data_IF_347343469018
#
_entry.id   IF_347343469018
#
_cell.length_a   1.000
_cell.length_b   1.000
_cell.length_c   1.000
_cell.angle_alpha   90.00
_cell.angle_beta   90.00
_cell.angle_gamma   90.00
#
_symmetry.space_group_name_H-M   'P 1'
#
loop_
_entity.id
_entity.type
_entity.pdbx_description
1 polymer ?
#
# COMPACT_ATOMS: atom_id res chain seq x y z
N UNK A 1 -59.49 -23.46 -14.64
CA UNK A 1 -59.39 -24.53 -16.02
C UNK A 1 -57.61 -24.95 -15.85
N UNK A 2 -56.45 -25.59 -15.80
CA UNK A 2 -55.40 -25.82 -16.33
C UNK A 2 -54.72 -25.58 -17.36
N UNK A 3 -55.91 -26.43 -18.61
CA UNK A 3 -55.38 -25.90 -19.60
C UNK A 3 -55.07 -24.10 -20.29
N UNK A 4 -55.97 -23.69 -20.01
CA UNK A 4 -55.98 -22.24 -20.15
C UNK A 4 -54.90 -21.51 -19.65
N UNK A 5 -54.19 -22.00 -18.27
CA UNK A 5 -53.48 -21.74 -17.44
C UNK A 5 -51.56 -21.83 -18.24
N UNK A 6 -51.98 -23.09 -18.70
CA UNK A 6 -50.43 -23.65 -19.09
C UNK A 6 -50.46 -22.44 -20.50
N UNK A 7 -51.48 -22.68 -21.25
CA UNK A 7 -51.71 -21.92 -22.87
C UNK A 7 -51.29 -20.24 -22.51
N UNK A 8 -51.51 -19.67 -21.34
CA UNK A 8 -51.59 -18.35 -21.25
C UNK A 8 -49.91 -18.34 -20.49
N UNK A 9 -49.50 -19.09 -20.00
CA UNK A 9 -48.28 -19.54 -19.52
C UNK A 9 -46.91 -19.37 -20.61
N UNK A 10 -47.28 -20.22 -21.37
CA UNK A 10 -46.07 -20.37 -22.44
C UNK A 10 -46.16 -19.33 -23.15
N UNK A 11 -47.18 -18.87 -23.71
CA UNK A 11 -47.28 -17.29 -24.02
C UNK A 11 -46.47 -16.02 -23.17
N UNK A 12 -46.38 -16.02 -22.36
CA UNK A 12 -45.58 -15.31 -21.12
C UNK A 12 -44.49 -15.82 -21.12
N UNK A 13 -43.93 -16.96 -21.16
CA UNK A 13 -42.59 -17.14 -21.39
C UNK A 13 -41.81 -16.99 -22.43
N UNK A 14 -42.30 -16.38 -23.71
CA UNK A 14 -41.63 -16.34 -24.44
C UNK A 14 -41.06 -14.64 -24.48
N UNK A 15 -41.73 -14.17 -23.52
CA UNK A 15 -41.26 -12.66 -23.16
C UNK A 15 -40.21 -12.68 -22.23
N UNK A 16 -40.45 -13.28 -20.97
CA UNK A 16 -39.92 -13.47 -19.66
C UNK A 16 -39.70 -15.13 -19.18
N UNK A 17 -38.84 -15.43 -19.82
CA UNK A 17 -38.35 -16.97 -19.76
C UNK A 17 -37.34 -17.39 -18.48
N UNK A 18 -37.15 -16.60 -17.67
CA UNK A 18 -36.12 -16.87 -16.64
C UNK A 18 -37.15 -15.71 -15.55
N UNK A 19 -38.36 -15.47 -15.59
CA UNK A 19 -38.92 -15.33 -14.13
C UNK A 19 -39.57 -16.49 -12.98
N UNK A 20 -38.92 -16.09 -12.11
CA UNK A 20 -39.00 -17.33 -11.11
C UNK A 20 -40.35 -17.28 -10.50
N UNK A 21 -41.19 -16.16 -10.55
CA UNK A 21 -42.85 -16.38 -10.17
C UNK A 21 -43.54 -16.80 -11.42
N UNK A 22 -43.30 -16.65 -12.93
CA UNK A 22 -44.08 -17.61 -13.63
C UNK A 22 -43.87 -19.06 -13.65
N UNK A 23 -42.35 -19.29 -13.87
CA UNK A 23 -42.14 -20.76 -13.02
C UNK A 23 -42.88 -21.38 -11.93
N UNK A 24 -43.14 -20.89 -11.15
CA UNK A 24 -43.38 -21.22 -9.76
C UNK A 24 -45.22 -21.41 -10.40
N UNK A 25 -45.62 -20.10 -11.06
CA UNK A 25 -47.09 -20.11 -11.50
C UNK A 25 -47.28 -21.46 -12.77
N UNK A 26 -46.49 -22.05 -13.49
CA UNK A 26 -46.27 -23.09 -14.25
C UNK A 26 -46.20 -24.70 -13.20
N UNK A 27 -45.79 -24.65 -12.52
CA UNK A 27 -45.23 -25.60 -11.49
C UNK A 27 -46.59 -26.13 -10.94
N UNK A 28 -47.33 -25.18 -10.56
CA UNK A 28 -48.55 -25.31 -10.23
C UNK A 28 -50.08 -25.37 -11.31
N UNK A 29 -49.75 -24.82 -12.26
CA UNK A 29 -50.47 -25.26 -13.45
C UNK A 29 -50.11 -26.83 -13.66
N UNK A 30 -49.00 -27.20 -13.78
CA UNK A 30 -48.68 -28.71 -14.33
C UNK A 30 -49.01 -29.53 -13.06
N UNK A 31 -48.87 -28.99 -11.71
CA UNK A 31 -49.70 -29.97 -10.62
C UNK A 31 -51.10 -30.22 -10.68
N UNK A 32 -52.22 -29.10 -11.14
CA UNK A 32 -53.38 -29.54 -11.70
C UNK A 32 -53.82 -29.94 -12.52
N UNK A 33 -52.57 -30.33 -13.59
CA UNK A 33 -52.76 -31.67 -14.62
C UNK A 33 -52.37 -32.52 -14.48
N UNK A 34 -52.02 -32.77 -13.56
CA UNK A 34 -51.27 -34.12 -12.91
C UNK A 34 -50.15 -34.75 -13.44
N UNK A 35 -49.56 -33.50 -14.21
CA UNK A 35 -48.11 -33.89 -14.56
C UNK A 35 -46.85 -33.44 -13.57
N UNK A 36 -46.75 -34.40 -12.80
CA UNK A 36 -45.42 -34.14 -11.54
C UNK A 36 -44.61 -33.75 -11.85
N UNK A 37 -44.36 -34.70 -12.97
CA UNK A 37 -42.94 -34.12 -13.48
C UNK A 37 -42.55 -33.21 -14.42
N UNK A 38 -42.98 -32.01 -14.92
CA UNK A 38 -43.28 -30.59 -15.38
C UNK A 38 -42.78 -29.66 -13.91
N UNK A 39 -43.98 -30.50 -13.28
CA UNK A 39 -44.07 -29.63 -12.23
C UNK A 39 -43.04 -29.56 -11.28
N UNK A 40 -41.86 -30.59 -11.23
CA UNK A 40 -41.05 -30.93 -10.24
C UNK A 40 -40.09 -30.04 -11.07
N UNK A 41 -40.02 -30.05 -12.54
CA UNK A 41 -38.73 -29.38 -12.75
C UNK A 41 -39.21 -27.73 -13.27
N UNK A 42 -40.21 -27.33 -13.27
CA UNK A 42 -40.50 -25.98 -12.99
C UNK A 42 -40.47 -25.22 -11.57
N UNK A 43 -40.47 -25.92 -10.60
CA UNK A 43 -40.25 -25.59 -9.00
C UNK A 43 -38.70 -25.40 -8.75
N UNK A 44 -38.20 -26.61 -9.19
CA UNK A 44 -36.70 -26.48 -9.23
C UNK A 44 -36.13 -25.54 -9.91
N UNK A 45 -36.63 -25.03 -11.24
CA UNK A 45 -35.65 -23.93 -11.93
C UNK A 45 -36.32 -22.50 -11.43
N UNK A 46 -37.62 -22.32 -10.58
CA UNK A 46 -37.91 -21.11 -10.02
C UNK A 46 -36.78 -20.88 -8.66
N UNK A 47 -36.87 -21.69 -8.09
CA UNK A 47 -35.96 -21.86 -6.68
C UNK A 47 -34.58 -21.60 -7.05
N UNK A 48 -34.24 -22.07 -8.23
CA UNK A 48 -32.83 -22.08 -9.12
C UNK A 48 -32.34 -20.29 -8.89
N UNK A 49 -33.58 -20.03 -9.83
CA UNK A 49 -33.32 -18.34 -10.47
C UNK A 49 -33.65 -17.29 -8.71
N UNK A 50 -34.49 -17.72 -7.90
CA UNK A 50 -34.65 -16.99 -7.15
C UNK A 50 -34.79 -17.92 -5.44
N UNK A 51 -33.64 -18.32 -4.84
CA UNK A 51 -33.55 -18.79 -3.86
C UNK A 51 -34.50 -18.83 -2.15
N UNK A 52 -34.91 -16.75 -2.44
CA UNK A 52 -35.88 -16.86 -1.63
C UNK A 52 -37.02 -16.93 -1.76
N UNK A 53 -37.47 -17.52 -2.85
CA UNK A 53 -38.98 -17.88 -3.06
C UNK A 53 -39.56 -19.00 -2.10
N UNK A 54 -39.89 -18.31 -1.06
CA UNK A 54 -40.21 -19.83 -0.20
C UNK A 54 -41.20 -20.73 -0.43
N UNK A 55 -42.54 -19.74 -1.45
CA UNK A 55 -43.88 -20.42 -2.02
C UNK A 55 -43.49 -21.77 -2.80
N UNK A 56 -42.10 -21.30 -4.04
CA UNK A 56 -41.92 -22.33 -4.55
C UNK A 56 -41.09 -23.78 -4.27
N UNK A 57 -40.27 -23.33 -3.33
CA UNK A 57 -39.96 -24.34 -1.96
C UNK A 57 -40.56 -25.52 -1.49
N UNK A 58 -41.90 -24.58 -0.48
CA UNK A 58 -43.11 -25.67 0.10
C UNK A 58 -43.71 -26.44 -0.89
N UNK A 59 -44.16 -25.54 -2.19
CA UNK A 59 -44.60 -26.17 -3.42
C UNK A 59 -44.24 -27.41 -4.08
N UNK A 60 -42.50 -27.69 -3.84
CA UNK A 60 -41.97 -28.59 -4.56
C UNK A 60 -41.63 -29.48 -2.80
N UNK A 61 -41.13 -29.64 -1.59
CA UNK A 61 -42.02 -30.31 -0.95
C UNK A 61 -43.06 -31.14 -0.60
N UNK A 62 -44.24 -30.24 -0.99
CA UNK A 62 -45.55 -30.55 -0.59
C UNK A 62 -45.89 -31.83 -1.79
N UNK A 63 -45.63 -31.65 -3.13
CA UNK A 63 -45.33 -32.20 -4.11
C UNK A 63 -44.02 -33.65 -4.46
N UNK A 64 -43.54 -33.62 -3.69
CA UNK A 64 -42.64 -34.56 -3.26
C UNK A 64 -43.26 -35.77 -2.50
N UNK A 65 -43.71 -35.15 -1.10
CA UNK A 65 -44.27 -35.92 -0.46
C UNK A 65 -45.40 -37.04 -0.55
N UNK A 66 -46.16 -36.51 -2.20
CA UNK A 66 -47.39 -36.75 -2.80
C UNK A 66 -48.20 -35.90 -2.54
N UNK A 67 -48.30 -34.72 -1.91
CA UNK A 67 -49.28 -33.64 -1.04
C UNK A 67 -49.99 -33.19 -2.28
N UNK A 68 -51.03 -32.63 -1.89
CA UNK A 68 -52.24 -31.47 -2.66
C UNK A 68 -50.33 -30.17 -2.97
N UNK A 69 -50.94 -29.39 -3.70
CA UNK A 69 -50.00 -28.04 -4.03
C UNK A 69 -50.53 -26.88 -3.67
N UNK A 70 -50.80 -26.19 -2.68
CA UNK A 70 -51.84 -25.22 -2.91
C UNK A 70 -51.40 -24.03 -3.36
N UNK A 71 -52.06 -23.13 -4.52
CA UNK A 71 -51.63 -22.36 -5.34
C UNK A 71 -51.74 -20.64 -3.70
N UNK A 72 -50.31 -20.75 -3.24
CA UNK A 72 -50.28 -19.66 -2.12
C UNK A 72 -49.67 -18.51 -3.28
N UNK A 73 -50.43 -17.84 -4.14
CA UNK A 73 -50.40 -16.72 -4.62
C UNK A 73 -50.99 -15.31 -4.06
N UNK A 74 -49.87 -14.51 -3.39
CA UNK A 74 -50.50 -13.13 -3.36
C UNK A 74 -50.13 -12.21 -4.24
N UNK A 75 -50.96 -11.56 -5.06
CA UNK A 75 -51.02 -10.74 -6.35
C UNK A 75 -50.14 -9.58 -6.05
N UNK A 76 -49.25 -9.68 -6.03
CA UNK A 76 -48.55 -7.82 -5.54
C UNK A 76 -48.50 -7.19 -6.88
N UNK A 77 -49.58 -5.99 -6.53
CA UNK A 77 -49.51 -5.14 -7.46
C UNK A 77 -48.69 -3.92 -7.74
N UNK A 78 -47.59 -4.65 -8.90
CA UNK A 78 -46.27 -4.06 -8.55
C UNK A 78 -46.97 -3.08 -9.60
N UNK A 79 -46.95 -1.61 -9.15
CA UNK A 79 -47.14 -0.25 -9.45
C UNK A 79 -45.69 -0.06 -10.72
N UNK A 80 -45.92 -0.09 -12.05
CA UNK A 80 -44.45 -0.19 -12.98
C UNK A 80 -43.86 1.75 -12.40
N UNK A 81 -44.71 2.58 -12.26
CA UNK A 81 -43.76 3.55 -11.61
C UNK A 81 -43.66 3.65 -9.76
N UNK A 82 -43.66 2.70 -9.20
CA UNK A 82 -43.58 2.43 -7.94
C UNK A 82 -44.54 3.05 -7.15
N UNK A 83 -44.43 3.17 -5.40
CA UNK A 83 -45.05 3.68 -4.85
C UNK A 83 -44.45 4.42 -3.86
N UNK A 84 -45.10 4.89 -2.80
CA UNK A 84 -44.03 5.92 -2.28
C UNK A 84 -43.05 5.08 -0.89
N UNK A 85 -43.50 3.84 -1.06
CA UNK A 85 -42.66 2.62 -0.02
C UNK A 85 -41.20 2.23 -0.87
N UNK A 86 -41.31 2.12 -2.51
CA UNK A 86 -40.22 1.70 -3.14
C UNK A 86 -39.44 3.02 -3.47
N UNK A 87 -40.17 3.97 -3.33
CA UNK A 87 -38.87 5.28 -3.60
C UNK A 87 -38.45 5.20 -2.01
N UNK A 88 -38.66 5.21 -0.87
CA UNK A 88 -38.21 5.62 0.03
C UNK A 88 -37.47 4.23 0.71
N UNK A 89 -37.17 2.96 -0.03
CA UNK A 89 -36.40 1.58 -0.49
C UNK A 89 -35.11 2.15 -1.00
N UNK A 90 -35.39 2.62 -2.11
CA UNK A 90 -34.33 3.38 -3.29
C UNK A 90 -34.03 4.73 -2.56
N UNK A 91 -34.33 5.25 -1.64
CA UNK A 91 -33.34 6.41 -0.95
C UNK A 91 -32.22 5.70 -0.19
N UNK A 92 -33.09 5.26 0.84
CA UNK A 92 -32.78 4.04 1.44
C UNK A 92 -31.11 3.21 0.83
N UNK A 93 -31.02 2.99 -0.01
CA UNK A 93 -30.18 1.90 -0.87
C UNK A 93 -28.80 3.13 -1.61
N UNK A 94 -29.67 4.17 -1.92
CA UNK A 94 -28.76 5.82 -2.09
C UNK A 94 -28.21 6.03 -1.10
N UNK A 95 -28.39 5.89 0.02
CA UNK A 95 -27.59 6.56 1.07
C UNK A 95 -26.84 5.89 1.56
N UNK A 96 -27.03 4.29 1.51
CA UNK A 96 -26.07 3.04 1.75
C UNK A 96 -24.68 3.27 0.75
N UNK A 97 -25.40 2.84 -0.43
CA UNK A 97 -24.47 3.17 -1.52
C UNK A 97 -23.38 4.25 -1.59
N UNK A 98 -23.86 5.69 -1.40
CA UNK A 98 -23.13 6.93 -1.07
C UNK A 98 -22.59 7.20 0.27
N UNK A 99 -22.76 6.06 1.33
CA UNK A 99 -21.92 5.79 2.17
C UNK A 99 -20.54 4.84 2.22
N UNK A 100 -21.11 3.99 1.67
CA UNK A 100 -20.01 2.97 1.11
C UNK A 100 -18.74 3.52 0.27
N UNK A 101 -19.46 4.19 -0.60
CA UNK A 101 -18.55 5.23 -1.85
C UNK A 101 -17.32 5.91 -0.71
N UNK A 102 -18.05 6.78 0.08
CA UNK A 102 -17.19 7.57 1.04
C UNK A 102 -15.99 6.70 1.81
N UNK A 103 -16.36 5.79 2.11
CA UNK A 103 -15.34 4.37 2.86
C UNK A 103 -14.42 3.87 2.07
N UNK A 104 -14.78 3.78 0.41
CA UNK A 104 -14.39 3.16 -0.42
C UNK A 104 -13.06 4.48 -1.17
N UNK A 105 -13.61 5.49 -1.29
CA UNK A 105 -12.60 6.84 -1.34
C UNK A 105 -11.72 7.03 -0.37
N UNK A 106 -11.94 6.78 0.74
CA UNK A 106 -10.78 7.27 1.85
C UNK A 106 -9.93 6.35 1.79
N UNK A 107 -10.48 4.65 1.76
CA UNK A 107 -9.66 3.62 1.72
C UNK A 107 -8.70 3.71 0.36
N UNK A 108 -9.10 4.07 -1.17
CA UNK A 108 -8.41 4.10 -1.84
C UNK A 108 -7.27 5.31 -1.60
N UNK A 109 -7.38 6.58 -1.57
CA UNK A 109 -6.64 7.53 -1.28
C UNK A 109 -5.20 7.45 -0.29
N UNK A 110 -6.26 6.24 0.75
CA UNK A 110 -4.92 5.80 2.10
C UNK A 110 -3.68 4.50 0.84
N UNK A 111 -4.29 3.73 0.32
CA UNK A 111 -3.41 2.97 -0.89
C UNK A 111 -2.71 3.88 -1.78
N UNK A 112 -3.50 5.03 -2.19
CA UNK A 112 -2.82 5.57 -3.13
C UNK A 112 -1.31 6.25 -2.51
N UNK A 113 -1.66 7.01 -1.60
CA UNK A 113 -0.56 7.33 -0.50
C UNK A 113 0.05 6.73 0.21
N UNK A 114 0.19 5.41 0.11
CA UNK A 114 1.63 4.33 0.19
C UNK A 114 1.98 3.89 -1.21
N UNK A 115 1.48 3.59 -2.29
CA UNK A 115 1.95 3.82 -3.48
C UNK A 115 2.72 4.64 -3.66
N UNK A 116 2.41 5.90 -3.39
CA UNK A 116 3.28 7.01 -3.95
C UNK A 116 4.34 7.03 -2.67
N UNK A 117 4.36 6.85 -1.46
CA UNK A 117 5.62 6.78 -0.50
C UNK A 117 6.67 5.58 -0.34
N UNK A 118 6.26 4.62 -1.42
CA UNK A 118 6.74 3.51 -1.84
C UNK A 118 7.81 3.95 -3.15
N UNK A 119 7.36 4.71 -3.93
CA UNK A 119 8.42 5.43 -4.90
C UNK A 119 9.58 6.86 -4.02
N UNK A 120 9.26 6.94 -2.78
CA UNK A 120 9.28 8.15 -2.05
C UNK A 120 8.92 9.41 -2.60
N UNK A 121 7.45 9.56 -2.85
CA UNK A 121 7.01 10.48 -2.70
C UNK A 121 5.63 10.40 -1.82
N UNK A 122 5.35 11.79 -1.61
CA UNK A 122 3.99 12.29 -1.09
C UNK A 122 4.64 12.63 0.59
N UNK A 123 3.43 12.43 1.34
CA UNK A 123 3.89 13.11 2.97
C UNK A 123 4.10 11.43 3.76
N UNK A 124 3.88 10.48 3.22
CA UNK A 124 4.31 9.29 3.99
C UNK A 124 5.31 8.95 3.49
N UNK A 125 5.75 9.37 2.59
CA UNK A 125 7.63 9.06 2.19
C UNK A 125 8.51 9.24 3.53
N UNK A 126 8.93 7.87 3.89
CA UNK A 126 10.62 7.73 4.41
C UNK A 126 11.51 8.98 4.20
N UNK A 127 11.50 9.85 4.26
CA UNK A 127 12.39 10.90 4.56
C UNK A 127 12.94 11.22 2.76
N UNK A 128 14.45 11.76 2.85
CA UNK A 128 14.63 12.15 1.67
C UNK A 128 15.10 11.09 0.90
N UNK A 129 14.32 9.85 0.46
CA UNK A 129 14.93 9.00 0.04
C UNK A 129 15.44 9.27 -1.59
N UNK A 130 16.29 8.83 -1.88
CA UNK A 130 16.74 8.88 -3.53
C UNK A 130 15.57 8.33 -4.13
N UNK A 131 16.03 8.69 -5.55
CA UNK A 131 14.42 8.58 -6.86
C UNK A 131 15.00 6.84 -6.84
N UNK A 132 13.60 6.06 -6.76
CA UNK A 132 13.69 4.77 -7.55
C UNK A 132 13.57 4.35 -8.22
N UNK A 133 15.32 3.89 -9.15
CA UNK A 133 15.07 3.35 -10.36
C UNK A 133 14.91 2.29 -10.87
N UNK A 134 14.73 1.50 -10.23
CA UNK A 134 14.23 0.06 -10.41
C UNK A 134 13.03 -0.27 -10.14
N UNK A 135 12.06 -1.20 -10.45
CA UNK A 135 10.85 -1.55 -9.81
C UNK A 135 10.81 -1.97 -8.80
N UNK A 136 10.57 -1.70 -7.15
CA UNK A 136 10.41 -2.02 -6.20
C UNK A 136 9.48 -3.59 -5.99
N UNK A 137 9.40 -4.30 -6.70
CA UNK A 137 8.06 -4.90 -6.97
C UNK A 137 7.20 -5.53 -6.20
N UNK A 138 7.96 -6.10 -4.73
CA UNK A 138 7.66 -6.99 -3.80
C UNK A 138 6.83 -5.83 -2.75
N UNK A 139 7.14 -4.69 -2.81
CA UNK A 139 6.47 -3.14 -1.99
C UNK A 139 5.58 -2.79 -3.21
N UNK A 140 5.73 -2.29 -4.05
CA UNK A 140 4.59 -1.83 -5.14
C UNK A 140 3.37 -2.54 -5.30
N UNK A 141 3.70 -3.66 -5.55
CA UNK A 141 2.46 -5.05 -6.23
C UNK A 141 1.59 -4.93 -5.70
N UNK A 142 1.89 -5.13 -4.24
CA UNK A 142 0.16 -5.22 -3.22
C UNK A 142 -0.71 -3.94 -3.17
N UNK A 143 0.55 -2.75 -2.45
CA UNK A 143 -0.03 -1.80 -2.82
C UNK A 143 -0.84 -1.11 -4.09
N UNK A 144 -0.29 -1.15 -5.04
CA UNK A 144 -0.86 -1.21 -6.47
C UNK A 144 -2.00 -2.11 -6.46
N UNK A 145 -2.08 -3.22 -6.51
CA UNK A 145 -3.42 -3.76 -6.34
C UNK A 145 -4.44 -3.80 -5.34
N UNK A 146 -4.67 -3.19 -4.21
CA UNK A 146 -5.28 -2.98 -3.38
C UNK A 146 -5.88 -1.71 -3.96
N UNK A 147 -4.89 -0.41 -4.30
CA UNK A 147 -5.52 0.63 -4.94
C UNK A 147 -6.81 0.49 -6.00
N UNK A 148 -5.69 -0.44 -7.04
CA UNK A 148 -6.75 -0.70 -8.13
C UNK A 148 -8.18 -0.95 -7.34
N UNK A 149 -8.21 -2.18 -6.63
CA UNK A 149 -9.33 -3.10 -6.26
C UNK A 149 -10.55 -2.23 -5.55
N UNK A 150 -10.28 -0.99 -5.01
CA UNK A 150 -10.26 -0.09 -4.16
C UNK A 150 -11.45 0.85 -5.46
N UNK A 151 -10.17 1.65 -6.46
CA UNK A 151 -10.92 2.30 -7.51
C UNK A 151 -11.88 1.85 -8.22
N UNK A 152 -12.10 0.35 -9.12
CA UNK A 152 -12.65 -0.53 -9.38
C UNK A 152 -14.24 -0.85 -8.53
N UNK A 153 -13.93 -1.03 -7.28
CA UNK A 153 -15.46 -1.08 -6.35
C UNK A 153 -15.76 0.39 -6.48
N UNK A 154 -14.97 1.55 -6.25
CA UNK A 154 -15.72 2.78 -6.19
C UNK A 154 -16.21 3.03 -7.46
N UNK A 155 -15.84 2.82 -8.45
CA UNK A 155 -16.60 2.97 -10.24
C UNK A 155 -17.64 2.08 -10.12
N UNK A 156 -17.69 0.68 -9.73
CA UNK A 156 -19.22 0.06 -9.61
C UNK A 156 -20.14 0.67 -8.62
N UNK A 157 -20.18 0.82 -7.27
CA UNK A 157 -20.74 1.71 -6.67
C UNK A 157 -21.40 3.08 -7.34
N UNK A 158 -20.60 3.53 -8.65
CA UNK A 158 -21.11 4.67 -8.73
C UNK A 158 -21.92 4.90 -9.40
N UNK A 159 -21.75 2.94 -10.29
CA UNK A 159 -22.93 2.76 -11.42
C UNK A 159 -24.44 2.46 -10.77
N UNK A 160 -24.01 1.90 -9.34
CA UNK A 160 -25.42 1.48 -8.75
C UNK A 160 -25.95 2.94 -7.98
N UNK A 161 -24.99 3.66 -7.69
CA UNK A 161 -25.57 4.78 -7.31
C UNK A 161 -26.57 5.85 -8.31
N UNK A 162 -25.78 5.79 -9.49
CA UNK A 162 -26.40 6.35 -10.60
C UNK A 162 -28.15 5.46 -10.97
N UNK A 163 -28.01 4.06 -11.02
CA UNK A 163 -29.39 3.37 -10.85
C UNK A 163 -30.54 3.89 -10.34
N UNK A 164 -29.53 4.40 -9.16
CA UNK A 164 -31.03 4.64 -8.08
C UNK A 164 -31.28 6.06 -8.41
N UNK A 165 -29.97 6.83 -8.55
CA UNK A 165 -30.30 8.39 -8.60
C UNK A 165 -31.22 8.35 -9.72
N UNK A 166 -31.22 7.78 -11.10
CA UNK A 166 -31.83 8.15 -12.32
C UNK A 166 -33.24 7.48 -11.68
N UNK A 167 -33.65 6.79 -11.20
CA UNK A 167 -35.17 6.14 -10.44
C UNK A 167 -35.61 7.34 -9.82
N UNK A 168 -35.10 8.12 -8.53
CA UNK A 168 -35.50 8.65 -8.15
C UNK A 168 -35.99 9.97 -9.00
N UNK A 169 -34.84 10.40 -9.46
CA UNK A 169 -35.05 11.57 -10.38
C UNK A 169 -36.55 11.48 -11.37
N UNK A 170 -36.53 9.97 -12.10
CA UNK A 170 -37.96 10.45 -12.67
C UNK A 170 -39.00 10.23 -12.26
N UNK A 171 -39.03 9.75 -10.58
CA UNK A 171 -40.00 9.50 -9.69
C UNK A 171 -40.71 11.31 -9.62
N UNK A 172 -39.52 12.07 -9.06
CA UNK A 172 -39.50 13.20 -8.26
C UNK A 172 -39.95 14.30 -10.03
N UNK A 173 -39.74 14.38 -11.55
CA UNK A 173 -40.19 14.72 -12.75
C UNK A 173 -41.57 14.59 -12.49
N UNK A 174 -41.99 13.30 -12.55
CA UNK A 174 -43.63 13.15 -12.84
C UNK A 174 -44.97 13.46 -11.56
N UNK A 175 -44.21 13.77 -10.13
CA UNK A 175 -44.27 14.55 -8.92
C UNK A 175 -44.89 13.36 -8.14
N UNK A 176 -44.49 12.22 -8.31
CA UNK A 176 -44.72 10.68 -7.19
C UNK A 176 -43.49 11.21 -5.85
N UNK A 177 -42.86 11.83 -6.30
CA UNK A 177 -42.32 12.13 -4.38
C UNK A 177 -43.18 13.19 -3.85
N UNK A 178 -43.96 14.20 -4.41
CA UNK A 178 -44.93 14.93 -3.62
C UNK A 178 -45.62 14.47 -2.03
N UNK A 179 -46.08 12.94 -2.21
CA UNK A 179 -46.83 12.21 -1.13
C UNK A 179 -45.54 11.87 -0.63
N UNK A 180 -44.43 12.37 -0.26
CA UNK A 180 -43.47 11.74 0.54
C UNK A 180 -43.76 12.52 1.80
N UNK A 181 -43.15 12.22 2.97
CA UNK A 181 -43.03 12.75 4.31
C UNK A 181 -41.73 14.32 4.03
N UNK A 182 -41.59 15.06 4.81
CA UNK A 182 -40.55 16.02 4.54
C UNK A 182 -39.25 15.63 4.58
N UNK A 183 -38.83 14.44 5.14
CA UNK A 183 -37.64 14.29 5.62
C UNK A 183 -37.10 13.58 4.31
N UNK A 184 -37.85 12.46 3.50
CA UNK A 184 -37.72 12.13 2.44
C UNK A 184 -37.85 12.73 1.21
N UNK A 185 -38.88 13.85 1.06
CA UNK A 185 -38.66 15.23 0.17
C UNK A 185 -36.73 15.76 0.05
N UNK A 186 -36.44 16.13 1.28
CA UNK A 186 -35.60 17.02 1.42
C UNK A 186 -33.89 15.87 0.59
N UNK A 187 -34.36 14.51 1.19
CA UNK A 187 -33.10 13.19 0.78
C UNK A 187 -33.21 13.01 -0.72
N UNK A 188 -34.62 12.99 -1.47
CA UNK A 188 -34.85 13.11 -2.96
C UNK A 188 -33.79 14.47 -3.30
N UNK A 189 -33.94 15.63 -3.04
CA UNK A 189 -32.88 16.72 -3.37
C UNK A 189 -31.49 16.63 -3.22
N UNK A 190 -31.35 15.91 -2.06
CA UNK A 190 -30.06 15.85 -1.45
C UNK A 190 -29.20 14.50 -2.86
N UNK A 191 -30.11 13.47 -2.92
CA UNK A 191 -29.76 12.96 -3.61
C UNK A 191 -28.96 12.85 -5.09
N UNK A 192 -30.25 13.99 -6.04
CA UNK A 192 -30.06 14.68 -6.75
C UNK A 192 -28.31 15.77 -7.34
N UNK A 193 -28.26 16.56 -5.98
CA UNK A 193 -27.04 17.10 -5.71
C UNK A 193 -25.77 16.23 -5.46
N UNK A 194 -25.68 15.17 -4.32
CA UNK A 194 -24.56 14.23 -4.37
C UNK A 194 -24.61 13.21 -5.56
N UNK A 195 -25.24 12.56 -6.10
CA UNK A 195 -24.93 12.46 -7.65
C UNK A 195 -24.12 13.06 -8.51
N UNK A 196 -24.42 14.11 -8.52
CA UNK A 196 -23.08 15.03 -9.34
C UNK A 196 -21.84 14.87 -8.51
N UNK A 197 -21.71 15.11 -7.46
CA UNK A 197 -20.80 15.17 -7.20
C UNK A 197 -20.04 13.93 -6.87
N UNK A 198 -20.59 12.44 -6.70
CA UNK A 198 -20.21 11.63 -7.46
C UNK A 198 -19.43 10.98 -8.49
N UNK A 199 -20.59 11.72 -9.63
CA UNK A 199 -19.71 12.04 -10.96
C UNK A 199 -18.17 12.52 -11.07
N UNK A 200 -18.20 13.50 -10.88
CA UNK A 200 -16.89 14.61 -10.57
C UNK A 200 -15.80 13.10 -9.43
N UNK A 201 -16.26 13.14 -8.97
CA UNK A 201 -15.11 12.54 -7.73
C UNK A 201 -14.73 11.43 -8.74
N UNK A 202 -15.09 10.41 -9.31
CA UNK A 202 -15.02 9.43 -9.98
C UNK A 202 -13.78 9.89 -10.81
N UNK A 203 -14.04 10.98 -11.57
CA UNK A 203 -13.16 11.61 -12.74
C UNK A 203 -12.34 11.86 -12.23
N UNK A 204 -12.06 12.11 -10.84
CA UNK A 204 -10.89 13.30 -10.24
C UNK A 204 -10.38 11.50 -9.55
N UNK A 205 -10.94 10.74 -9.41
CA UNK A 205 -9.77 9.68 -8.52
C UNK A 205 -8.85 9.11 -9.90
N UNK A 206 -9.79 9.11 -11.27
CA UNK A 206 -8.98 8.58 -12.47
C UNK A 206 -8.18 9.56 -12.79
N UNK A 207 -8.48 10.87 -12.32
CA UNK A 207 -7.17 11.75 -12.95
C UNK A 207 -6.37 11.76 -12.05
N UNK A 208 -6.15 11.36 -10.91
CA UNK A 208 -5.30 11.77 -9.75
C UNK A 208 -4.53 10.39 -9.91
N UNK A 209 -4.99 8.83 -10.02
CA UNK A 209 -3.98 7.91 -10.63
C UNK A 209 -3.05 8.21 -11.81
N UNK A 210 -3.52 8.56 -13.21
CA UNK A 210 -3.49 8.82 -14.41
C UNK A 210 -1.95 9.79 -14.08
N UNK A 211 -2.73 10.65 -13.53
CA UNK A 211 -1.37 12.11 -13.13
C UNK A 211 -0.02 11.73 -12.08
N UNK A 212 -0.60 10.69 -10.59
CA UNK A 212 0.25 10.70 -9.49
C UNK A 212 0.91 9.72 -9.97
N UNK A 213 0.35 8.06 -9.93
CA UNK A 213 0.76 6.98 -9.89
C UNK A 213 1.62 6.43 -11.16
N UNK A 214 0.75 6.40 -12.59
CA UNK A 214 1.48 5.98 -13.51
C UNK A 214 2.67 6.77 -14.36
N UNK A 215 2.95 7.66 -14.27
CA UNK A 215 4.35 8.46 -14.57
C UNK A 215 5.84 8.04 -13.70
N UNK A 216 4.81 7.58 -12.01
CA UNK A 216 6.19 6.68 -11.08
C UNK A 216 6.25 5.83 -11.53
N UNK A 217 5.50 4.78 -12.00
CA UNK A 217 5.39 3.58 -12.34
C UNK A 217 6.40 3.42 -13.74
N UNK A 218 6.19 4.10 -15.08
CA UNK A 218 7.14 4.00 -15.47
C UNK A 218 8.28 4.72 -15.43
N UNK A 219 8.61 5.91 -14.86
CA UNK A 219 9.66 6.01 -14.82
C UNK A 219 10.93 4.60 -13.33
N UNK A 220 10.34 4.36 -12.42
CA UNK A 220 10.51 2.86 -12.29
C UNK A 220 10.95 1.91 -12.85
N UNK A 221 9.85 1.50 -14.36
CA UNK A 221 10.10 0.36 -15.27
C UNK A 221 9.55 -0.60 -14.58
N UNK A 222 8.24 -0.23 -14.09
CA UNK A 222 6.82 -0.72 -13.06
C UNK A 222 6.05 -0.87 -14.43
N UNK A 223 5.59 -2.00 -15.37
CA UNK A 223 4.32 -2.11 -16.09
C UNK A 223 3.28 -2.64 -15.30
N UNK A 224 1.78 -2.67 -15.64
CA UNK A 224 0.57 -2.56 -15.19
C UNK A 224 0.61 -4.48 -15.42
N UNK A 225 1.17 -5.05 -16.48
CA UNK A 225 1.27 -6.47 -16.83
C UNK A 225 2.64 -6.95 -15.95
N UNK A 226 3.69 -6.32 -15.52
CA UNK A 226 4.57 -7.07 -14.23
C UNK A 226 4.09 -6.94 -12.72
N UNK A 227 2.95 -5.62 -12.58
CA UNK A 227 2.70 -5.45 -10.76
C UNK A 227 1.56 -6.95 -11.26
N UNK A 228 0.67 -7.17 -11.96
CA UNK A 228 -0.43 -7.91 -12.09
C UNK A 228 0.30 -9.43 -12.05
N UNK A 229 1.32 -9.51 -13.06
CA UNK A 229 2.03 -10.89 -12.40
C UNK A 229 2.12 -11.47 -11.18
N UNK A 230 3.37 -10.51 -10.40
CA UNK A 230 3.37 -10.63 -9.16
C UNK A 230 2.78 -10.37 -8.21
N UNK A 231 1.06 -10.40 -8.24
CA UNK A 231 0.49 -9.77 -7.68
C UNK A 231 0.09 -11.26 -7.54
N UNK A 232 -0.08 -12.31 -8.99
CA UNK A 232 -0.49 -13.43 -9.16
C UNK A 232 0.19 -14.79 -9.02
N UNK A 233 1.62 -14.60 -8.39
CA UNK A 233 2.75 -15.34 -8.21
C UNK A 233 3.60 -14.13 -6.94
N UNK A 234 3.49 -14.29 -5.95
CA UNK A 234 4.13 -13.31 -5.10
C UNK A 234 5.52 -13.82 -5.35
N UNK A 235 5.94 -15.42 -4.56
CA UNK A 235 7.02 -15.83 -4.10
C UNK A 235 8.45 -15.94 -5.20
N UNK A 236 7.41 -16.14 -6.59
CA UNK A 236 8.08 -15.84 -8.36
C UNK A 236 9.13 -14.37 -8.17
N UNK A 237 8.48 -13.66 -7.61
CA UNK A 237 8.77 -12.27 -7.75
C UNK A 237 9.87 -11.46 -5.67
N UNK A 238 9.20 -12.40 -5.12
CA UNK A 238 10.25 -12.23 -4.32
C UNK A 238 11.55 -12.02 -4.12
N UNK A 239 11.77 -10.76 -4.39
CA UNK A 239 13.69 -10.49 -4.22
C UNK A 239 14.18 -11.27 -2.91
N UNK A 240 14.61 -12.53 -3.08
CA UNK A 240 15.67 -12.89 -2.07
C UNK A 240 16.47 -11.64 -1.63
N UNK A 241 16.06 -11.18 -0.23
CA UNK A 241 17.24 -10.07 0.33
C UNK A 241 18.44 -10.75 1.05
N UNK A 242 18.37 -11.81 1.15
CA UNK A 242 19.45 -12.82 1.57
C UNK A 242 20.83 -12.49 0.54
N UNK A 243 20.91 -12.16 -0.35
CA UNK A 243 21.71 -11.85 -1.02
C UNK A 243 22.60 -10.29 -0.97
N UNK A 244 22.11 -9.52 0.29
CA UNK A 244 22.52 -8.72 0.89
C UNK A 244 23.80 -9.37 1.49
N UNK A 245 25.31 -8.90 0.68
CA UNK A 245 26.28 -9.73 1.13
C UNK A 245 26.45 -8.99 3.15
N UNK A 246 27.43 -9.82 3.97
CA UNK A 246 27.11 -9.12 5.46
C UNK A 246 27.91 -8.33 4.93
N UNK A 247 27.09 -7.11 6.22
CA UNK A 247 27.69 -5.90 6.32
C UNK A 247 29.46 -6.13 6.39
N UNK A 248 30.11 -5.55 5.88
CA UNK A 248 31.69 -5.74 5.51
C UNK A 248 32.27 -5.21 6.85
N UNK A 249 32.77 -6.36 7.64
CA UNK A 249 32.81 -6.35 9.07
C UNK A 249 33.11 -4.38 9.29
N UNK A 250 32.96 -3.65 10.17
CA UNK A 250 33.42 -2.96 10.29
C UNK A 250 34.86 -2.71 10.70
N UNK A 251 35.62 -1.64 10.10
CA UNK A 251 36.88 -1.92 10.26
C UNK A 251 36.65 -1.36 11.85
N UNK A 252 37.74 -2.40 12.64
CA UNK A 252 38.08 -1.94 13.53
C UNK A 252 38.73 -0.89 13.95
N UNK A 253 38.29 0.73 14.87
CA UNK A 253 39.53 1.85 14.68
C UNK A 253 40.90 1.28 14.91
N UNK A 254 41.80 2.11 14.21
CA UNK A 254 43.19 1.30 14.17
C UNK A 254 43.39 1.13 15.96
N UNK A 255 44.18 0.33 16.22
CA UNK A 255 44.26 -0.46 17.33
C UNK A 255 45.30 1.01 17.88
N UNK A 256 45.11 2.14 18.92
CA UNK A 256 46.08 2.70 19.71
C UNK A 256 47.48 2.62 19.87
N UNK A 257 48.00 2.90 18.85
CA UNK A 257 49.83 2.65 18.66
C UNK A 257 50.60 2.50 20.25
N UNK A 258 51.15 1.31 20.49
CA UNK A 258 51.78 1.27 21.95
C UNK A 258 52.71 2.17 22.31
N UNK A 259 52.67 3.02 23.42
CA UNK A 259 53.34 4.11 23.57
C UNK A 259 55.06 3.58 23.77
N UNK A 260 56.15 3.96 23.67
CA UNK A 260 57.79 4.01 23.81
C UNK A 260 58.02 4.73 24.66
N UNK A 261 59.15 4.27 25.57
CA UNK A 261 59.42 5.42 26.33
C UNK A 261 61.06 5.83 25.87
N UNK A 262 61.14 6.34 25.30
CA UNK A 262 63.10 6.94 24.92
C UNK A 262 63.78 7.42 25.72
N UNK A 263 65.33 7.34 25.49
CA UNK A 263 66.01 8.32 26.22
C UNK A 263 66.88 9.17 25.27
N UNK A 264 66.87 10.87 25.37
CA UNK A 264 67.85 11.61 25.11
C UNK A 264 68.97 11.79 26.03
N UNK A 265 70.31 11.20 25.79
CA UNK A 265 71.50 11.66 26.38
C UNK A 265 72.45 12.67 26.09
N UNK A 266 71.82 14.01 26.55
CA UNK A 266 72.77 15.15 26.53
C UNK A 266 73.96 15.40 27.27
N UNK A 267 74.65 14.45 27.78
CA UNK A 267 75.68 14.16 28.67
C UNK A 267 76.91 15.21 28.10
N UNK A 268 77.07 15.28 27.07
CA UNK A 268 78.32 15.18 26.10
C UNK A 268 78.10 17.20 25.69
N UNK A 269 77.05 17.58 26.04
CA UNK A 269 76.76 18.85 25.81
C UNK A 269 76.30 20.22 26.97
N UNK A 270 77.03 21.18 26.24
CA UNK A 270 76.78 22.36 27.07
C UNK A 270 75.46 23.21 27.39
N UNK A 271 74.70 22.88 26.49
CA UNK A 271 73.24 23.75 26.08
C UNK A 271 72.34 22.55 26.46
N UNK A 272 71.14 22.85 26.69
CA UNK A 272 69.74 21.95 26.54
C UNK A 272 69.44 21.95 25.49
N UNK A 273 68.55 20.88 24.96
CA UNK A 273 68.46 20.21 23.73
C UNK A 273 66.92 20.10 23.81
N UNK A 274 65.97 21.27 22.99
CA UNK A 274 64.35 20.57 22.45
C UNK A 274 64.37 19.08 21.69
N UNK A 275 63.85 18.53 22.31
CA UNK A 275 63.13 17.34 21.38
C UNK A 275 62.00 17.34 20.64
N UNK A 276 61.71 17.68 19.69
CA UNK A 276 60.69 17.60 19.05
C UNK A 276 60.46 16.07 17.97
N UNK A 277 58.68 15.36 17.89
CA UNK A 277 58.57 14.13 17.16
C UNK A 277 57.27 14.59 16.69
N UNK A 278 57.62 14.26 15.45
CA UNK A 278 56.04 14.45 14.26
C UNK A 278 55.92 15.55 14.64
N UNK A 279 56.59 17.05 14.59
CA UNK A 279 56.64 18.33 14.54
C UNK A 279 56.31 18.41 15.82
N UNK A 280 55.80 18.01 17.01
CA UNK A 280 55.23 18.69 18.18
C UNK A 280 56.56 18.31 19.06
N UNK A 281 56.56 19.30 19.82
CA UNK A 281 57.80 19.51 21.17
C UNK A 281 57.44 18.64 21.95
N UNK A 282 58.20 17.88 22.11
CA UNK A 282 58.07 16.84 23.60
C UNK A 282 58.45 17.05 25.00
N UNK A 283 59.98 17.78 24.95
CA UNK A 283 60.03 17.94 25.97
C UNK A 283 61.70 18.48 25.97
N UNK A 284 62.54 19.20 27.23
CA UNK A 284 63.41 19.78 27.29
C UNK A 284 64.70 18.70 27.93
N UNK A 285 65.66 18.68 27.07
CA UNK A 285 67.00 17.82 28.18
C UNK A 285 67.76 18.82 28.36
N UNK A 286 68.09 18.94 29.98
CA UNK A 286 69.11 19.90 30.51
C UNK A 286 70.34 19.57 30.02
N UNK A 287 71.41 20.66 29.73
CA UNK A 287 72.84 20.29 29.76
C UNK A 287 73.00 19.09 30.77
N UNK A 288 74.04 18.74 30.11
CA UNK A 288 74.68 17.71 30.93
C UNK A 288 73.97 16.74 31.77
N UNK A 289 73.07 16.16 30.77
CA UNK A 289 71.96 15.48 31.56
C UNK A 289 71.19 14.09 30.42
N UNK A 290 70.62 13.11 30.77
CA UNK A 290 69.94 12.57 30.54
C UNK A 290 68.54 12.50 30.60
N UNK A 291 67.68 12.21 29.73
CA UNK A 291 65.80 12.54 30.03
C UNK A 291 65.46 11.42 29.45
N UNK A 292 64.38 10.77 30.11
CA UNK A 292 63.15 10.36 29.80
C UNK A 292 61.96 10.51 28.79
N UNK A 293 61.46 10.52 27.56
CA UNK A 293 60.63 10.93 26.82
C UNK A 293 59.97 10.24 26.55
N UNK A 294 58.47 10.45 26.85
CA UNK A 294 57.18 9.22 26.32
C UNK A 294 56.15 9.48 25.07
N UNK A 295 56.23 8.77 24.06
CA UNK A 295 55.04 9.08 22.53
C UNK A 295 54.90 7.71 22.13
N UNK A 296 54.25 8.03 21.26
CA UNK A 296 53.80 6.93 20.42
C UNK A 296 55.27 5.75 19.71
N UNK A 297 55.02 4.99 19.88
CA UNK A 297 55.97 3.82 19.65
C UNK A 297 55.65 3.61 17.49
N UNK A 298 56.86 3.34 17.12
CA UNK A 298 57.01 3.16 15.04
C UNK A 298 58.04 4.00 14.76
N UNK A 299 57.51 4.39 13.20
CA UNK A 299 58.47 5.01 12.44
C UNK A 299 58.05 6.70 13.21
N UNK A 300 59.05 7.05 13.30
CA UNK A 300 58.97 8.89 13.52
C UNK A 300 59.48 10.01 13.07
N UNK A 301 59.66 11.13 13.03
CA UNK A 301 60.40 11.63 12.48
C UNK A 301 61.05 12.81 14.22
N UNK A 302 62.05 12.49 14.15
CA UNK A 302 62.82 12.97 15.14
C UNK A 302 63.75 14.44 15.08
N UNK A 303 63.36 16.02 16.05
CA UNK A 303 64.10 16.68 15.53
C UNK A 303 64.90 16.75 17.45
N UNK A 304 66.38 17.15 17.29
CA UNK A 304 67.32 17.58 18.71
C UNK A 304 67.31 18.63 18.72
N UNK A 305 67.06 20.24 18.82
CA UNK A 305 67.51 21.40 18.72
C UNK A 305 68.03 21.66 19.48
N UNK A 306 69.28 22.34 19.71
CA UNK A 306 69.86 23.16 20.71
C UNK A 306 69.54 24.81 20.30
N UNK A 307 69.30 25.46 21.13
CA UNK A 307 68.94 26.49 21.67
C UNK A 307 69.85 27.95 20.25
N UNK A 308 69.24 28.16 19.40
CA UNK A 308 69.86 29.36 18.85
C UNK A 308 70.63 28.39 17.43
N UNK A 309 70.11 27.52 16.73
CA UNK A 309 69.95 26.41 15.89
C UNK A 309 69.30 26.47 14.86
N UNK A 310 68.82 25.71 13.75
CA UNK A 310 67.67 25.77 12.99
C UNK A 310 66.91 25.18 13.28
N UNK A 311 65.35 25.33 12.62
CA UNK A 311 64.44 24.99 13.33
C UNK A 311 63.83 23.50 12.60
N UNK A 312 62.64 22.41 13.78
CA UNK A 312 62.66 21.23 13.54
C UNK A 312 62.04 21.33 11.95
N UNK A 313 62.17 20.79 11.14
CA UNK A 313 62.04 20.84 9.86
C UNK A 313 62.81 21.50 8.76
N UNK A 314 63.87 22.22 9.18
CA UNK A 314 64.90 22.42 8.53
C UNK A 314 66.10 21.18 7.09
N UNK A 315 66.70 21.41 6.60
CA UNK A 315 67.61 20.41 6.22
C UNK A 315 68.75 19.91 7.18
N UNK A 316 68.39 19.08 7.57
CA UNK A 316 69.34 18.36 8.22
C UNK A 316 69.14 18.21 9.80
N UNK A 317 67.88 18.59 9.84
CA UNK A 317 67.08 18.81 10.97
C UNK A 317 66.36 17.81 11.64
N UNK A 318 66.15 16.90 10.88
CA UNK A 318 64.58 15.45 11.08
C UNK A 318 65.12 14.46 10.62
N UNK A 319 65.09 13.39 11.67
CA UNK A 319 65.83 12.47 11.26
C UNK A 319 64.68 11.26 11.21
N UNK A 320 64.55 10.40 9.80
CA UNK A 320 63.90 9.26 10.40
C UNK A 320 64.29 8.31 11.27
N UNK A 321 62.95 7.80 12.34
CA UNK A 321 63.48 6.79 13.65
C UNK A 321 62.56 5.89 14.13
N UNK A 322 62.92 4.59 14.38
CA UNK A 322 61.87 3.42 14.79
C UNK A 322 61.88 3.67 16.11
N UNK A 323 61.02 4.50 16.85
CA UNK A 323 61.46 4.65 18.72
C UNK A 323 60.54 3.02 19.09
N UNK A 324 61.33 2.48 19.62
CA UNK A 324 60.91 1.53 20.65
C UNK A 324 61.24 1.80 22.15
N UNK A 325 60.99 0.80 22.85
CA UNK A 325 61.07 1.61 24.30
C UNK A 325 62.24 0.81 24.63
N UNK A 326 62.85 1.69 25.43
CA UNK A 326 64.62 1.93 25.47
C UNK A 326 65.55 2.13 24.60
N UNK A 327 65.07 2.88 23.44
CA UNK A 327 65.91 3.13 22.42
C UNK A 327 66.27 4.83 22.83
N UNK A 328 67.31 5.04 22.72
CA UNK A 328 68.07 5.95 22.83
C UNK A 328 69.33 6.64 21.75
N UNK A 329 69.00 8.20 22.39
CA UNK A 329 69.65 9.07 21.50
C UNK A 329 70.76 9.70 21.85
N UNK A 330 71.96 9.52 21.90
CA UNK A 330 73.38 10.67 22.21
C UNK A 330 73.42 11.20 21.26
N UNK A 331 73.41 12.72 21.64
CA UNK A 331 74.04 13.89 21.47
C UNK A 331 75.40 13.80 21.30
N UNK A 332 76.06 14.36 20.44
CA UNK A 332 77.88 14.59 20.07
C UNK A 332 77.81 16.84 19.70
N UNK A 333 78.51 17.02 20.54
CA UNK A 333 78.52 18.49 20.42
C UNK A 333 80.22 18.82 19.94
N UNK A 334 80.02 19.42 18.71
CA UNK A 334 81.57 19.89 18.79
C UNK A 334 82.43 20.58 20.28
N UNK A 335 83.51 19.58 20.25
CA UNK A 335 84.55 21.01 21.43
C UNK A 335 84.86 22.38 21.00
#
# INVERSE_FOLDING_TARGET
DHDTAIKQLDRTFATWPNDAQLLYLSGIAHTLADDRKTARERFARAIALDPALASARTALAQLDAGGAVPLVFTPELVRPWGDAKAIVTVLDRYAGTARTMATTRASFQTQFLKLLAAFGKGPLAPGKNPQVRTCPIDRVAPLWSMAQTELRRYERLGGELEVSARFIARHDEIGATAALLPNARTQVTAAGKGFRTALADVGELRAEWMRGVVPELRFAGCSDKLLAAAVADPERYRIIQTDKPDPKPQVQPPRPKARATFYVDNTACPDVVDVWVDGTLLGQVAPRRRSALVTDGGERTLCLISPGAAQCGDRGTVRQVYLHDGWTATLHCPK
#
